data_IF_358688975316
#
_entry.id   IF_358688975316
#
_cell.length_a   1.000
_cell.length_b   1.000
_cell.length_c   1.000
_cell.angle_alpha   90.00
_cell.angle_beta   90.00
_cell.angle_gamma   90.00
#
_symmetry.space_group_name_H-M   'P 1'
#
loop_
_entity.id
_entity.type
_entity.pdbx_description
1 polymer ?
#
# COMPACT_ATOMS: atom_id res chain seq x y z
N UNK A 1 12.76 5.37 -20.75
CA UNK A 1 11.13 5.38 -20.28
C UNK A 1 9.93 5.55 -21.00
N UNK A 2 9.77 4.77 -21.77
CA UNK A 2 8.70 4.61 -22.38
C UNK A 2 7.92 3.29 -21.48
N UNK A 3 8.88 2.52 -21.73
CA UNK A 3 8.16 0.99 -20.52
C UNK A 3 7.83 1.13 -19.51
N UNK A 4 8.93 2.11 -18.71
CA UNK A 4 8.32 2.54 -17.73
C UNK A 4 7.05 3.25 -17.25
N UNK A 5 6.81 4.18 -18.11
CA UNK A 5 5.42 4.89 -18.15
C UNK A 5 4.25 3.91 -18.26
N UNK A 6 4.40 2.77 -19.24
CA UNK A 6 3.49 1.97 -19.79
C UNK A 6 3.18 1.28 -18.26
N UNK A 7 4.01 0.92 -17.49
CA UNK A 7 4.32 -0.15 -16.12
C UNK A 7 3.41 0.84 -15.17
N UNK A 8 3.97 1.56 -15.38
CA UNK A 8 3.46 3.13 -14.20
C UNK A 8 1.57 3.57 -14.62
N UNK A 9 0.97 3.46 -15.59
CA UNK A 9 0.25 3.22 -16.49
C UNK A 9 -1.13 2.33 -15.91
N UNK A 10 -0.48 0.93 -16.12
CA UNK A 10 -1.07 0.05 -16.10
C UNK A 10 -1.13 -0.58 -14.39
N UNK A 11 -0.04 -0.31 -13.60
CA UNK A 11 -0.14 -0.40 -12.66
C UNK A 11 -1.54 0.56 -12.18
N UNK A 12 -1.76 1.78 -11.91
CA UNK A 12 -2.49 2.64 -12.12
C UNK A 12 -3.84 1.99 -12.16
N UNK A 13 -4.42 1.67 -13.27
CA UNK A 13 -5.66 1.22 -13.78
C UNK A 13 -5.97 -0.35 -12.67
N UNK A 14 -5.08 -1.34 -12.84
CA UNK A 14 -5.39 -2.47 -11.82
C UNK A 14 -5.34 -2.25 -10.53
N UNK A 15 -4.63 -1.31 -10.06
CA UNK A 15 -4.84 -0.26 -8.29
C UNK A 15 -6.44 -0.47 -8.00
N UNK A 16 -6.58 0.67 -9.20
CA UNK A 16 -8.22 1.57 -9.58
C UNK A 16 -9.30 0.33 -9.34
N UNK A 17 -9.31 -0.69 -10.40
CA UNK A 17 -9.76 -1.54 -10.53
C UNK A 17 -10.08 -2.82 -9.52
N UNK A 18 -8.69 -2.64 -8.99
CA UNK A 18 -8.85 -3.81 -7.31
C UNK A 18 -9.54 -3.12 -6.25
N UNK A 19 -9.29 -1.50 -6.47
CA UNK A 19 -10.28 -1.24 -5.23
C UNK A 19 -11.94 -1.24 -5.34
N UNK A 20 -12.28 -0.58 -6.56
CA UNK A 20 -13.24 -0.46 -7.21
C UNK A 20 -14.39 -1.71 -6.83
N UNK A 21 -13.50 -3.26 -7.88
CA UNK A 21 -14.03 -4.77 -7.35
C UNK A 21 -14.30 -5.19 -5.59
N UNK A 22 -13.27 -4.76 -5.29
CA UNK A 22 -13.12 -5.27 -3.89
C UNK A 22 -13.80 -4.41 -2.94
N UNK A 23 -14.67 -2.82 -3.06
CA UNK A 23 -15.07 -2.38 -2.47
C UNK A 23 -16.57 -2.54 -2.43
N UNK A 24 -17.70 -2.80 -1.11
CA UNK A 24 -18.79 -3.24 -1.28
C UNK A 24 -19.31 -2.02 -1.73
N UNK A 25 -20.46 -1.08 -2.08
CA UNK A 25 -21.34 0.43 -1.84
C UNK A 25 -21.20 0.92 -1.00
N UNK A 26 -21.57 -0.28 0.08
CA UNK A 26 -21.76 0.11 1.59
C UNK A 26 -20.29 0.52 2.79
N UNK A 27 -19.24 0.17 2.50
CA UNK A 27 -18.07 0.46 2.93
C UNK A 27 -17.31 1.40 2.23
N UNK A 28 -17.71 2.19 1.30
CA UNK A 28 -16.88 2.85 0.39
C UNK A 28 -16.03 4.62 1.11
N UNK A 29 -17.38 4.88 2.74
CA UNK A 29 -16.62 5.66 3.10
C UNK A 29 -15.51 5.09 3.94
N UNK A 30 -15.68 4.08 4.51
CA UNK A 30 -14.69 3.51 5.46
C UNK A 30 -13.37 2.82 4.18
N UNK A 31 -13.71 2.90 2.68
CA UNK A 31 -12.14 2.54 2.00
C UNK A 31 -12.06 3.62 1.97
N UNK A 32 -12.56 5.04 1.29
CA UNK A 32 -11.84 6.33 1.42
C UNK A 32 -10.70 6.54 2.72
N UNK A 33 -11.40 6.32 4.01
CA UNK A 33 -10.33 6.63 5.32
C UNK A 33 -9.45 5.47 5.32
N UNK A 34 -9.54 4.53 5.16
CA UNK A 34 -8.25 3.15 5.32
C UNK A 34 -7.82 4.25 3.70
N UNK A 35 -7.56 4.31 3.01
CA UNK A 35 -6.65 4.93 1.70
C UNK A 35 -6.54 6.02 2.08
N UNK A 36 -6.81 7.41 2.70
CA UNK A 36 -6.35 8.46 3.22
C UNK A 36 -5.53 8.60 4.12
N UNK A 37 -5.33 7.86 5.51
CA UNK A 37 -4.83 7.09 6.21
C UNK A 37 -3.62 6.48 5.57
N UNK A 38 -3.64 5.79 4.94
CA UNK A 38 -2.38 5.10 4.20
C UNK A 38 -1.67 5.65 3.38
N UNK A 39 -2.19 6.38 2.36
CA UNK A 39 -1.76 7.63 1.55
C UNK A 39 -0.75 8.67 2.80
N UNK A 40 -1.29 9.16 3.53
CA UNK A 40 -0.23 10.19 4.70
C UNK A 40 0.96 9.68 5.37
N UNK A 41 0.42 8.26 5.65
CA UNK A 41 1.63 7.31 5.88
C UNK A 41 2.52 6.75 5.37
N UNK A 42 2.03 6.29 4.09
CA UNK A 42 3.18 5.61 3.12
C UNK A 42 3.92 7.15 2.52
N UNK A 43 3.41 8.18 2.31
CA UNK A 43 3.68 9.44 1.60
C UNK A 43 5.04 9.62 2.74
N UNK A 44 4.76 9.73 3.98
CA UNK A 44 5.54 10.51 4.74
C UNK A 44 7.13 9.46 4.87
N UNK A 45 6.56 8.27 5.10
CA UNK A 45 7.72 7.03 4.86
C UNK A 45 8.80 7.41 3.90
N UNK A 46 7.87 7.37 2.79
CA UNK A 46 8.88 6.94 1.07
C UNK A 46 9.22 8.37 1.25
N UNK A 47 9.13 10.05 2.17
CA UNK A 47 9.97 10.85 1.86
C UNK A 47 11.12 10.53 2.79
N UNK A 48 10.81 10.07 3.88
CA UNK A 48 12.22 9.63 4.42
C UNK A 48 13.30 8.61 3.95
N UNK A 49 12.46 7.69 3.34
CA UNK A 49 13.22 6.51 2.81
C UNK A 49 14.22 7.16 1.61
N UNK A 50 13.81 8.04 1.03
CA UNK A 50 14.12 8.81 -0.06
C UNK A 50 15.23 9.99 0.32
N UNK A 51 14.87 10.40 1.60
CA UNK A 51 15.67 11.44 2.03
C UNK A 51 17.35 11.09 2.45
N UNK A 52 16.97 9.85 3.14
CA UNK A 52 18.29 9.08 3.56
C UNK A 52 18.85 8.15 2.72
N UNK A 53 18.35 8.54 1.28
CA UNK A 53 18.63 7.55 0.21
C UNK A 53 19.15 6.18 0.32
N UNK A 54 18.16 5.51 1.19
CA UNK A 54 18.35 4.07 1.32
C UNK A 54 17.29 3.57 -0.19
N UNK A 55 16.98 4.11 -0.93
CA UNK A 55 15.49 3.91 -2.32
C UNK A 55 15.86 4.88 -3.18
N UNK A 56 16.65 5.00 -4.17
CA UNK A 56 16.14 5.79 -5.04
C UNK A 56 15.45 5.60 -6.59
N UNK A 57 14.42 6.57 -6.90
CA UNK A 57 13.96 6.30 -7.96
C UNK A 57 14.14 7.19 -9.48
N UNK A 58 14.98 6.46 -10.12
CA UNK A 58 15.62 6.91 -11.26
C UNK A 58 14.27 7.78 -12.18
N UNK A 59 13.11 7.27 -12.68
CA UNK A 59 12.23 7.63 -13.24
C UNK A 59 11.38 7.72 -12.74
N UNK A 60 10.47 8.95 -12.08
CA UNK A 60 9.59 9.35 -11.14
C UNK A 60 8.86 10.71 -11.99
N UNK A 61 7.44 10.57 -11.35
CA UNK A 61 6.40 11.52 -12.04
C UNK A 61 7.00 13.02 -11.82
N UNK A 62 7.26 13.39 -10.25
CA UNK A 62 7.14 14.88 -9.96
C UNK A 62 8.77 14.67 -9.80
N UNK A 63 9.62 14.80 -10.61
CA UNK A 63 11.25 14.55 -10.57
C UNK A 63 11.90 16.46 -9.62
N UNK A 64 11.11 17.14 -9.78
CA UNK A 64 11.48 18.67 -9.15
C UNK A 64 11.21 18.46 -8.09
N UNK A 65 9.83 18.44 -7.63
CA UNK A 65 9.56 18.57 -6.48
C UNK A 65 9.67 16.97 -5.45
N UNK A 66 9.74 15.73 -5.67
CA UNK A 66 10.49 15.07 -4.89
C UNK A 66 10.81 13.86 -5.62
N UNK A 67 11.98 13.23 -4.39
CA UNK A 67 12.88 12.23 -4.90
C UNK A 67 12.17 10.72 -5.14
N UNK A 68 10.69 10.35 -3.88
CA UNK A 68 10.05 9.69 -3.53
C UNK A 68 9.47 9.19 -5.28
N UNK A 69 8.50 7.81 -4.85
CA UNK A 69 7.59 7.31 -6.35
C UNK A 69 6.30 7.89 -6.26
N UNK A 70 5.49 8.92 -6.32
CA UNK A 70 4.50 9.40 -6.03
C UNK A 70 3.53 8.41 -6.47
N UNK A 71 3.94 7.60 -7.59
CA UNK A 71 2.51 6.67 -7.93
C UNK A 71 2.75 5.79 -6.89
N UNK A 72 3.66 5.14 -6.71
CA UNK A 72 3.88 3.47 -5.41
C UNK A 72 2.84 4.13 -3.96
N UNK A 73 3.78 5.39 -3.33
CA UNK A 73 3.35 5.66 -2.29
C UNK A 73 2.33 6.46 -2.36
N UNK A 74 1.68 7.23 -3.03
CA UNK A 74 0.58 7.87 -3.00
C UNK A 74 -0.95 7.74 -3.52
N UNK A 75 -0.71 6.65 -4.03
CA UNK A 75 -2.05 5.44 -4.91
C UNK A 75 -2.30 4.16 -4.70
N UNK A 76 -1.28 3.44 -5.30
CA UNK A 76 -0.92 2.44 -5.75
C UNK A 76 -0.99 1.53 -4.16
N UNK A 77 0.44 1.69 -3.43
CA UNK A 77 0.37 0.81 -2.03
C UNK A 77 -0.84 1.67 -1.30
N UNK A 78 -1.36 2.68 -0.96
CA UNK A 78 -2.74 2.84 -0.37
C UNK A 78 -4.14 1.84 -1.08
N UNK A 79 -4.49 1.98 -2.23
CA UNK A 79 -4.86 1.17 -3.27
C UNK A 79 -4.85 -0.30 -2.72
N UNK A 80 -4.00 -1.16 -2.53
CA UNK A 80 -3.89 -2.66 -1.78
C UNK A 80 -4.05 -2.57 -0.51
N UNK A 81 -3.79 -1.41 0.43
CA UNK A 81 -4.42 -1.56 1.81
C UNK A 81 -5.63 -1.43 1.62
N UNK A 82 -6.70 -1.06 1.10
CA UNK A 82 -8.21 -0.82 0.82
C UNK A 82 -8.20 -2.48 0.33
N UNK A 83 -7.63 -2.89 -0.64
CA UNK A 83 -7.96 -4.26 -1.04
C UNK A 83 -7.99 -5.33 -0.03
N UNK A 84 -6.95 -5.20 0.97
CA UNK A 84 -6.50 -5.89 1.86
C UNK A 84 -7.43 -5.74 2.71
N UNK A 85 -7.93 -4.82 3.33
CA UNK A 85 -9.22 -4.79 4.86
C UNK A 85 -10.22 -4.80 4.14
N UNK A 86 -10.99 -4.49 2.93
CA UNK A 86 -11.96 -4.87 2.41
C UNK A 86 -12.57 -6.53 2.23
N UNK A 87 -10.97 -7.07 2.11
CA UNK A 87 -11.50 -8.60 1.54
C UNK A 87 -10.72 -9.20 2.48
N UNK A 88 -10.23 -8.83 3.73
CA UNK A 88 -9.90 -9.77 5.08
C UNK A 88 -10.80 -10.70 5.51
N UNK A 89 -10.12 -11.65 5.59
CA UNK A 89 -11.23 -13.30 5.85
C UNK A 89 -11.42 -12.88 7.40
N UNK A 90 -12.50 -12.39 8.19
CA UNK A 90 -12.50 -11.77 9.49
C UNK A 90 -13.13 -13.45 10.13
N UNK A 91 -14.01 -13.98 9.32
CA UNK A 91 -15.09 -15.38 9.69
C UNK A 91 -14.23 -16.98 9.58
N UNK A 92 -12.64 -16.39 9.17
CA UNK A 92 -12.11 -17.91 7.97
C UNK A 92 -11.20 -18.54 9.39
N UNK A 93 -11.04 -18.02 10.80
CA UNK A 93 -10.06 -18.34 11.37
C UNK A 93 -8.97 -18.03 11.38
N UNK A 94 -7.76 -17.91 12.32
CA UNK A 94 -6.60 -17.38 12.23
C UNK A 94 -5.69 -17.50 11.77
N UNK A 95 -5.23 -18.75 11.10
CA UNK A 95 -4.65 -19.51 10.09
C UNK A 95 -4.99 -18.92 8.93
N UNK A 96 -6.07 -18.72 8.35
CA UNK A 96 -6.37 -17.51 6.69
C UNK A 96 -5.82 -16.07 7.35
N UNK A 97 -6.41 -15.68 8.93
CA UNK A 97 -5.78 -14.20 8.65
C UNK A 97 -3.96 -14.43 8.59
N UNK A 98 -3.49 -14.98 9.25
CA UNK A 98 -1.75 -14.77 9.12
C UNK A 98 -1.47 -15.23 7.35
N UNK A 99 -2.05 -16.21 7.07
CA UNK A 99 -1.77 -16.36 5.57
C UNK A 99 -1.58 -15.22 4.44
N UNK A 100 -3.29 -14.07 5.27
CA UNK A 100 -3.81 -13.09 4.59
C UNK A 100 -2.72 -12.33 4.67
N UNK A 101 -2.05 -11.73 5.70
CA UNK A 101 -0.71 -11.20 6.25
C UNK A 101 0.27 -11.29 5.65
N UNK A 102 0.85 -12.43 5.24
CA UNK A 102 2.13 -12.95 4.61
C UNK A 102 1.70 -12.93 3.52
N UNK A 103 0.69 -12.80 2.87
CA UNK A 103 0.43 -12.83 1.36
C UNK A 103 1.35 -12.11 0.77
N UNK A 104 0.40 -10.35 1.46
CA UNK A 104 0.18 -9.29 0.64
C UNK A 104 1.64 -9.05 0.55
N UNK A 105 2.78 -8.65 1.83
CA UNK A 105 3.99 -8.51 1.86
C UNK A 105 4.73 -9.53 0.91
N UNK A 106 4.73 -10.62 0.92
CA UNK A 106 5.48 -11.30 -0.05
C UNK A 106 4.99 -11.24 -1.53
N UNK A 107 3.96 -11.14 -1.71
CA UNK A 107 3.94 -10.89 -3.87
C UNK A 107 4.30 -9.38 -3.99
N UNK A 108 3.91 -8.28 -2.92
CA UNK A 108 4.59 -6.99 -3.05
C UNK A 108 6.09 -7.09 -3.13
N UNK A 109 6.53 -7.58 -2.82
CA UNK A 109 8.36 -7.72 -2.52
C UNK A 109 8.59 -8.18 -3.52
N UNK A 110 8.13 -9.35 -4.23
CA UNK A 110 8.51 -10.55 -5.23
C UNK A 110 8.11 -9.10 -6.37
N UNK A 111 7.20 -8.36 -6.73
CA UNK A 111 7.09 -7.76 -7.56
C UNK A 111 8.24 -6.76 -7.65
N UNK A 112 8.34 -5.74 -6.56
CA UNK A 112 9.20 -4.53 -6.38
C UNK A 112 10.40 -5.15 -6.69
N UNK A 113 11.29 -6.41 -6.40
CA UNK A 113 12.04 -6.88 -7.07
C UNK A 113 12.70 -7.00 -7.86
N UNK A 114 11.03 -7.61 -8.29
CA UNK A 114 11.01 -7.68 -10.32
C UNK A 114 11.25 -7.02 -10.90
N UNK A 115 10.67 -5.42 -10.43
CA UNK A 115 10.75 -3.92 -11.10
C UNK A 115 11.92 -3.51 -10.78
N UNK A 116 13.08 -3.53 -9.73
CA UNK A 116 13.94 -3.16 -9.33
C UNK A 116 14.86 -4.24 -10.53
N UNK A 117 15.39 -5.74 -11.02
CA UNK A 117 15.96 -6.03 -11.65
C UNK A 117 15.51 -5.71 -13.28
N UNK A 118 14.52 -5.11 -13.33
CA UNK A 118 14.30 -5.16 -14.73
C UNK A 118 14.02 -3.40 -15.06
N UNK A 119 14.16 -2.90 -14.76
CA UNK A 119 13.37 -1.10 -14.53
C UNK A 119 14.57 -0.95 -14.18
N UNK A 120 13.86 1.29 -14.45
CA UNK A 120 14.78 2.10 -13.75
C UNK A 120 13.68 2.94 -12.72
N UNK A 121 12.58 2.36 -12.58
CA UNK A 121 11.71 2.88 -11.07
C UNK A 121 12.06 2.61 -9.94
N UNK A 122 12.92 1.89 -9.12
CA UNK A 122 12.92 1.66 -7.98
C UNK A 122 14.78 1.30 -8.25
N UNK A 123 15.43 1.72 -7.47
CA UNK A 123 16.79 0.80 -6.75
C UNK A 123 17.53 1.15 -5.81
N UNK A 124 17.93 -0.23 -4.97
CA UNK A 124 18.46 -0.37 -4.07
C UNK A 124 19.54 0.77 -3.80
N UNK A 125 19.47 1.49 -2.88
CA UNK A 125 21.24 1.81 -2.14
C UNK A 125 21.80 1.49 -1.05
N UNK A 126 21.11 1.29 -0.45
CA UNK A 126 20.79 0.91 1.18
C UNK A 126 19.85 0.31 1.85
N UNK A 127 19.37 -0.60 0.47
CA UNK A 127 18.34 -0.83 0.99
C UNK A 127 18.32 -2.49 0.48
N UNK A 128 17.25 -3.59 1.52
CA UNK A 128 17.24 -4.56 0.83
C UNK A 128 15.98 -5.30 0.96
N UNK A 129 15.64 -6.25 0.22
CA UNK A 129 14.35 -6.88 -0.11
C UNK A 129 13.30 -7.18 1.15
N UNK A 130 14.54 -7.84 1.94
CA UNK A 130 14.07 -8.52 3.09
C UNK A 130 13.18 -6.66 4.13
N UNK A 131 14.11 -5.81 3.97
CA UNK A 131 13.22 -4.81 4.45
C UNK A 131 11.95 -4.03 4.35
N UNK A 132 11.82 -4.09 2.84
CA UNK A 132 10.79 -4.06 1.96
C UNK A 132 9.84 -4.64 2.78
N UNK A 133 10.10 -6.00 3.18
CA UNK A 133 8.75 -7.43 3.80
C UNK A 133 8.33 -6.94 4.79
N UNK A 134 9.53 -6.54 5.86
CA UNK A 134 9.29 -6.15 7.16
C UNK A 134 8.62 -4.72 7.13
N UNK A 135 9.11 -3.72 6.56
CA UNK A 135 8.32 -2.62 6.88
C UNK A 135 6.87 -2.63 6.37
N UNK A 136 6.46 -3.67 4.99
CA UNK A 136 4.98 -4.14 4.25
C UNK A 136 4.09 -4.77 5.65
N UNK A 137 4.64 -5.27 5.94
CA UNK A 137 4.06 -6.00 7.09
C UNK A 137 3.73 -5.71 8.34
N UNK A 138 4.32 -4.50 8.62
CA UNK A 138 3.91 -3.49 10.11
C UNK A 138 3.08 -2.87 9.54
N UNK A 139 3.44 -1.75 7.82
CA UNK A 139 2.29 -1.14 7.77
C UNK A 139 0.74 -1.83 7.55
N UNK A 140 1.10 -2.76 6.96
CA UNK A 140 -0.32 -3.67 6.63
C UNK A 140 -1.50 -3.76 8.42
N UNK A 141 -0.54 -4.62 9.24
CA UNK A 141 -0.42 -4.35 10.17
C UNK A 141 -1.25 -3.26 10.54
N UNK A 142 -0.68 -1.66 10.48
CA UNK A 142 -1.25 -0.95 11.20
C UNK A 142 -2.65 -0.34 10.57
N UNK A 143 -2.40 -0.43 9.31
CA UNK A 143 -3.49 -0.34 7.89
C UNK A 143 -4.81 -0.90 8.52
N UNK A 144 -4.53 -2.59 9.49
CA UNK A 144 -5.73 -3.17 9.80
C UNK A 144 -6.09 -2.57 11.04
N UNK A 145 -5.08 -2.18 11.95
CA UNK A 145 -5.79 -1.59 13.64
C UNK A 145 -6.67 -0.40 12.95
N UNK A 146 -5.75 0.57 12.96
CA UNK A 146 -6.57 1.41 12.30
C UNK A 146 -8.00 1.41 11.87
N UNK A 147 -8.38 0.46 10.69
CA UNK A 147 -9.29 0.30 10.39
C UNK A 147 -10.58 -0.15 11.42
N UNK A 148 -9.96 -1.41 12.43
CA UNK A 148 -10.81 -1.80 13.65
C UNK A 148 -11.06 -0.87 13.98
N UNK A 149 -10.22 -0.13 14.62
CA UNK A 149 -10.47 1.17 15.90
C UNK A 149 -11.48 1.58 15.52
N UNK A 150 -11.15 2.29 13.71
CA UNK A 150 -12.11 3.27 12.90
C UNK A 150 -13.97 2.89 12.84
N UNK A 151 -13.92 1.56 13.12
CA UNK A 151 -14.82 0.51 12.94
C UNK A 151 -15.84 0.30 14.03
N UNK A 152 -14.99 0.47 14.93
CA UNK A 152 -15.66 0.05 16.70
C UNK A 152 -15.98 1.75 17.04
N UNK A 153 -15.38 2.50 16.81
CA UNK A 153 -16.17 4.06 17.29
C UNK A 153 -17.79 4.39 16.59
N UNK A 154 -17.40 3.80 15.48
CA UNK A 154 -18.53 4.04 14.60
C UNK A 154 -20.08 3.29 15.21
N UNK A 155 -19.38 1.92 15.54
CA UNK A 155 -20.24 1.19 15.63
C UNK A 155 -20.77 1.39 17.54
N UNK A 156 -20.13 1.72 18.33
CA UNK A 156 -19.77 1.80 19.76
C UNK A 156 -20.73 3.34 20.10
N UNK A 157 -20.42 4.51 19.09
CA UNK A 157 -21.57 5.70 19.39
C UNK A 157 -22.91 5.63 18.93
N UNK A 158 -23.28 4.26 18.47
CA UNK A 158 -24.95 3.85 18.23
C UNK A 158 -24.85 3.10 19.63
N UNK A 159 -24.62 2.97 20.34
CA UNK A 159 -25.31 1.89 21.79
C UNK A 159 -24.95 2.92 22.98
N UNK A 160 -25.56 4.36 22.90
CA UNK A 160 -25.69 5.29 24.31
C UNK A 160 -27.37 5.30 23.62
N UNK A 161 -28.54 4.62 24.74
CA UNK A 161 -29.68 5.29 24.73
C UNK A 161 -29.92 6.65 24.89
#
# INVERSE_FOLDING_TARGET
MTKEIIIVIAVWIVSGALVVLSTPRRKIREALVVFLYMQMLTWFFGLLVAQYRLIEYPVREFSYATRSSFSFEFFIYPAICVVFNMRYPQTKGIVRGILWYLFFPSWMTAIEKLIEDRTRLIDYIHWEWYWTWITLLITFWLSRAFYLWFIQERTGGKRRP
#
